data_IF_560890329814
#
_entry.id   IF_560890329814
#
_cell.length_a   1.000
_cell.length_b   1.000
_cell.length_c   1.000
_cell.angle_alpha   90.00
_cell.angle_beta   90.00
_cell.angle_gamma   90.00
#
_symmetry.space_group_name_H-M   'P 1'
#
loop_
_entity.id
_entity.type
_entity.pdbx_description
1 polymer ?
#
# COMPACT_ATOMS: atom_id res chain seq x y z
N UNK A 1 -21.31 -9.11 -11.44
CA UNK A 1 -20.89 -9.37 -9.32
C UNK A 1 -21.70 -9.35 -8.72
N UNK A 2 -22.20 -10.08 -7.85
CA UNK A 2 -23.30 -9.60 -6.86
C UNK A 2 -24.34 -8.60 -6.34
N UNK A 3 -23.07 -7.41 -6.11
CA UNK A 3 -23.57 -5.99 -6.12
C UNK A 3 -24.31 -5.21 -7.07
N UNK A 4 -23.76 -5.58 -8.66
CA UNK A 4 -24.70 -5.24 -9.71
C UNK A 4 -26.17 -5.78 -9.83
N UNK A 5 -26.11 -7.16 -9.46
CA UNK A 5 -27.56 -8.32 -9.62
C UNK A 5 -28.54 -7.45 -7.89
N UNK A 6 -27.81 -6.67 -6.98
CA UNK A 6 -29.01 -6.51 -6.61
C UNK A 6 -29.03 -5.18 -6.85
N UNK A 7 -28.17 -4.34 -7.55
CA UNK A 7 -28.57 -2.78 -7.50
C UNK A 7 -29.72 -2.81 -9.06
N UNK A 8 -29.66 -3.48 -9.48
CA UNK A 8 -30.80 -3.91 -10.88
C UNK A 8 -32.05 -4.68 -10.56
N UNK A 9 -32.14 -5.40 -8.91
CA UNK A 9 -33.53 -5.64 -8.69
C UNK A 9 -34.52 -4.30 -7.87
N UNK A 10 -33.88 -3.15 -7.96
CA UNK A 10 -34.36 -1.84 -7.76
C UNK A 10 -36.08 -1.91 -7.45
N UNK A 11 -36.33 -1.70 -6.34
CA UNK A 11 -37.84 -1.74 -5.73
C UNK A 11 -38.72 -2.29 -6.59
N UNK A 12 -38.25 -3.21 -7.36
CA UNK A 12 -39.85 -4.40 -7.51
C UNK A 12 -39.84 -4.99 -6.23
N UNK A 13 -41.39 -5.16 -5.97
CA UNK A 13 -41.93 -5.42 -4.89
C UNK A 13 -42.18 -6.98 -5.11
N UNK A 14 -41.35 -7.62 -5.94
CA UNK A 14 -41.37 -9.14 -6.61
C UNK A 14 -40.07 -9.72 -5.91
N UNK A 15 -39.06 -9.26 -5.75
CA UNK A 15 -37.51 -9.89 -5.62
C UNK A 15 -37.73 -9.99 -3.49
N UNK A 16 -37.48 -11.01 -3.42
CA UNK A 16 -37.05 -11.07 -1.91
C UNK A 16 -35.94 -10.13 -1.24
N UNK A 17 -36.25 -9.37 -1.21
CA UNK A 17 -35.56 -8.68 -0.27
C UNK A 17 -35.66 -8.74 1.23
N UNK A 18 -35.02 -9.11 1.56
CA UNK A 18 -35.49 -9.61 3.46
C UNK A 18 -35.89 -8.51 3.98
N UNK A 19 -36.79 -8.76 4.86
CA UNK A 19 -37.46 -7.32 5.32
C UNK A 19 -36.72 -6.94 6.33
N UNK A 20 -35.41 -7.61 6.75
CA UNK A 20 -34.28 -7.01 7.26
C UNK A 20 -33.13 -6.15 6.33
N UNK A 21 -33.29 -6.47 5.18
CA UNK A 21 -32.28 -5.53 4.56
C UNK A 21 -32.89 -4.29 3.48
N UNK A 22 -34.32 -4.14 4.20
CA UNK A 22 -35.38 -2.61 3.61
C UNK A 22 -34.55 -1.29 4.31
N UNK A 23 -34.33 -1.07 3.37
CA UNK A 23 -33.48 0.59 3.22
C UNK A 23 -32.26 0.67 3.30
N UNK A 24 -30.94 -0.29 3.56
CA UNK A 24 -29.77 -0.43 3.13
C UNK A 24 -29.45 -0.65 1.60
N UNK A 25 -28.22 0.06 1.49
CA UNK A 25 -27.39 -0.03 0.39
C UNK A 25 -27.11 -1.50 0.35
N UNK A 26 -26.99 -1.36 -1.24
CA UNK A 26 -26.33 -2.84 -2.16
C UNK A 26 -24.95 -3.58 -1.56
N UNK A 27 -23.88 -2.76 -1.29
CA UNK A 27 -22.82 -2.90 -1.09
C UNK A 27 -22.92 -3.03 0.55
N UNK A 28 -23.69 -2.22 1.50
CA UNK A 28 -24.45 -2.86 2.90
C UNK A 28 -24.51 -4.29 3.45
N UNK A 29 -25.69 -4.68 1.78
CA UNK A 29 -26.02 -5.66 2.07
C UNK A 29 -24.98 -6.96 1.63
N UNK A 30 -24.44 -6.60 0.52
CA UNK A 30 -23.18 -7.66 0.17
C UNK A 30 -21.91 -7.39 1.34
N UNK A 31 -22.00 -6.53 1.70
CA UNK A 31 -20.51 -6.78 3.01
C UNK A 31 -21.38 -7.21 4.47
N UNK A 32 -22.47 -7.24 4.69
CA UNK A 32 -23.13 -8.28 5.80
C UNK A 32 -23.33 -9.52 5.38
N UNK A 33 -23.25 -9.81 3.96
CA UNK A 33 -23.57 -11.29 3.96
C UNK A 33 -22.10 -12.16 3.76
N UNK A 34 -21.37 -11.07 3.37
CA UNK A 34 -20.00 -12.09 3.33
C UNK A 34 -19.25 -11.64 4.27
N UNK A 35 -19.61 -11.07 5.82
CA UNK A 35 -19.11 -10.91 7.02
C UNK A 35 -17.72 -9.61 6.39
N UNK A 36 -18.00 -8.63 5.67
CA UNK A 36 -16.78 -7.85 5.05
C UNK A 36 -17.10 -6.26 5.47
N UNK A 37 -15.90 -5.77 5.56
CA UNK A 37 -16.53 -3.99 5.54
C UNK A 37 -17.14 -3.70 4.44
N UNK A 38 -17.87 -2.34 4.08
CA UNK A 38 -18.33 -2.24 3.39
C UNK A 38 -17.36 -1.57 2.35
N UNK A 39 -16.47 -0.90 2.80
CA UNK A 39 -15.13 -0.48 2.00
C UNK A 39 -13.93 -1.69 1.30
N UNK A 40 -14.20 -2.77 1.53
CA UNK A 40 -13.75 -4.12 1.37
C UNK A 40 -14.84 -4.24 -0.28
N UNK A 41 -15.54 -4.46 -0.05
CA UNK A 41 -16.80 -4.67 -0.96
C UNK A 41 -16.54 -3.47 -1.76
N UNK A 42 -16.35 -1.92 -1.84
CA UNK A 42 -15.93 -1.09 -2.73
C UNK A 42 -15.14 -1.50 -3.57
N UNK A 43 -13.83 -1.57 -2.91
CA UNK A 43 -12.73 -2.14 -3.43
C UNK A 43 -12.51 -3.09 -4.43
N UNK A 44 -13.25 -4.18 -3.91
CA UNK A 44 -13.45 -5.42 -5.05
C UNK A 44 -14.70 -4.90 -6.70
N UNK A 45 -15.71 -3.86 -5.92
CA UNK A 45 -16.03 -3.68 -7.14
C UNK A 45 -15.33 -2.25 -8.27
N UNK A 46 -14.58 -1.79 -7.70
CA UNK A 46 -13.46 -0.94 -8.11
C UNK A 46 -12.51 -1.83 -9.47
N UNK A 47 -12.10 -2.87 -9.12
CA UNK A 47 -11.69 -3.47 -9.59
C UNK A 47 -11.80 -3.81 -11.06
N UNK A 48 -13.56 -3.89 -11.21
CA UNK A 48 -13.88 -3.71 -12.38
C UNK A 48 -13.53 -2.99 -13.45
N UNK A 49 -13.07 -1.60 -12.80
CA UNK A 49 -12.06 -0.79 -13.54
C UNK A 49 -10.80 -1.03 -14.11
N UNK A 50 -10.30 -1.87 -14.06
CA UNK A 50 -8.83 -2.54 -14.81
C UNK A 50 -8.98 -2.78 -15.85
N UNK A 51 -7.96 -2.58 -16.76
CA UNK A 51 -7.80 -3.24 -18.20
C UNK A 51 -7.91 -4.68 -18.27
N UNK A 52 -7.91 -5.30 -19.11
CA UNK A 52 -7.62 -6.73 -19.03
C UNK A 52 -6.25 -7.24 -19.15
N UNK A 53 -5.46 -6.89 -19.44
CA UNK A 53 -4.04 -6.70 -18.75
C UNK A 53 -3.52 -6.86 -17.22
N UNK A 54 -4.37 -6.04 -16.59
CA UNK A 54 -3.65 -5.37 -14.99
C UNK A 54 -4.73 -6.76 -14.28
N UNK A 55 -5.97 -6.95 -15.04
CA UNK A 55 -6.71 -7.73 -14.35
C UNK A 55 -5.71 -9.36 -14.16
N UNK A 56 -5.71 -9.79 -15.49
CA UNK A 56 -4.89 -10.84 -16.00
C UNK A 56 -3.57 -11.02 -14.88
N UNK A 57 -2.87 -10.12 -14.56
CA UNK A 57 -1.74 -10.04 -13.82
C UNK A 57 -2.30 -9.92 -12.37
N UNK A 58 -3.33 -9.19 -11.82
CA UNK A 58 -3.59 -9.95 -10.50
C UNK A 58 -4.25 -11.17 -10.16
N UNK A 59 -4.79 -11.83 -11.34
CA UNK A 59 -5.18 -13.01 -11.62
C UNK A 59 -4.04 -14.12 -11.06
N UNK A 60 -3.17 -13.62 -11.89
CA UNK A 60 -1.42 -14.52 -12.20
C UNK A 60 -0.81 -14.18 -10.60
N UNK A 61 -1.09 -12.97 -9.76
CA UNK A 61 -0.79 -13.16 -8.69
C UNK A 61 0.94 -12.42 -8.54
N UNK A 62 0.85 -11.63 -9.99
CA UNK A 62 2.14 -10.62 -10.31
C UNK A 62 1.69 -9.63 -9.75
N UNK A 63 0.31 -8.91 -9.56
CA UNK A 63 0.13 -7.71 -9.07
C UNK A 63 -0.80 -8.07 -8.04
N UNK A 64 -0.18 -7.11 -6.64
CA UNK A 64 -1.11 -7.17 -5.57
C UNK A 64 -2.20 -6.14 -5.76
N UNK A 65 -3.39 -7.25 -4.56
CA UNK A 65 -4.60 -6.27 -4.96
C UNK A 65 -4.33 -4.97 -4.37
N UNK A 66 -4.06 -4.28 -3.27
CA UNK A 66 -3.57 -3.38 -2.90
C UNK A 66 -2.94 -2.21 -4.16
N UNK A 67 -2.46 -2.44 -4.18
CA UNK A 67 -1.69 -2.04 -5.65
C UNK A 67 -3.05 -1.82 -6.95
N UNK A 68 -3.44 -2.98 -7.43
CA UNK A 68 -4.05 -3.24 -8.66
C UNK A 68 -5.92 -2.20 -7.97
N UNK A 69 -6.07 -1.91 -6.64
CA UNK A 69 -7.03 -1.44 -6.55
C UNK A 69 -6.53 0.27 -6.65
N UNK A 70 -5.46 0.63 -6.59
CA UNK A 70 -4.53 2.13 -6.77
C UNK A 70 -5.08 2.54 -8.58
N UNK A 71 -4.19 1.44 -9.21
CA UNK A 71 -4.40 1.41 -10.37
C UNK A 71 -6.02 1.23 -11.01
N UNK A 72 -6.82 1.24 -10.51
CA UNK A 72 -8.26 0.98 -11.02
C UNK A 72 -8.86 2.28 -10.90
N UNK A 73 -8.15 3.46 -10.23
CA UNK A 73 -8.57 4.61 -10.23
C UNK A 73 -7.85 5.52 -11.28
N UNK A 74 -6.96 5.10 -11.82
CA UNK A 74 -6.33 5.57 -12.94
C UNK A 74 -7.12 5.29 -14.31
N UNK A 75 -7.12 6.80 -15.14
CA UNK A 75 -7.76 6.30 -16.62
C UNK A 75 -7.17 5.50 -17.59
N UNK A 76 -8.28 4.75 -18.22
CA UNK A 76 -7.77 3.09 -19.15
C UNK A 76 -6.60 3.58 -20.18
N UNK A 77 -6.05 4.60 -20.37
CA UNK A 77 -5.31 4.89 -21.47
C UNK A 77 -3.50 4.86 -20.63
N UNK A 78 -3.75 5.39 -19.58
CA UNK A 78 -2.63 5.21 -18.57
C UNK A 78 -2.87 4.06 -17.64
N UNK A 79 -3.49 3.50 -17.77
CA UNK A 79 -3.50 1.98 -17.19
C UNK A 79 -2.58 0.98 -18.44
N UNK A 80 -2.90 1.17 -19.40
CA UNK A 80 -2.51 0.27 -20.73
C UNK A 80 -0.87 0.95 -20.55
N UNK A 81 -0.56 2.18 -20.53
CA UNK A 81 0.61 1.84 -20.53
C UNK A 81 1.19 1.46 -19.50
N UNK A 82 0.74 1.40 -18.49
CA UNK A 82 1.53 1.03 -16.90
C UNK A 82 1.85 -1.03 -17.08
N UNK A 83 0.58 -1.14 -17.83
CA UNK A 83 0.81 -2.93 -17.76
C UNK A 83 1.75 -3.34 -18.96
N UNK A 84 1.91 -2.35 -19.85
CA UNK A 84 3.14 -2.39 -20.81
C UNK A 84 4.58 -2.03 -20.19
N UNK A 85 4.89 -1.12 -19.30
CA UNK A 85 5.48 -1.17 -18.37
C UNK A 85 6.20 -1.42 -17.90
N UNK A 86 4.95 -2.86 -16.90
CA UNK A 86 5.03 -4.04 -16.35
C UNK A 86 5.45 -4.99 -16.69
N UNK A 87 5.51 -5.61 -18.31
CA UNK A 87 5.72 -6.33 -19.24
C UNK A 87 7.27 -6.59 -19.56
N UNK A 88 7.22 -4.84 -20.20
CA UNK A 88 8.73 -4.57 -20.49
C UNK A 88 10.02 -4.67 -18.96
N UNK A 89 9.58 -4.23 -18.42
CA UNK A 89 10.50 -4.55 -17.25
C UNK A 89 10.00 -5.61 -16.04
N UNK A 90 9.38 -6.68 -16.40
CA UNK A 90 8.99 -7.61 -15.57
C UNK A 90 8.82 -7.52 -14.73
N UNK A 91 8.50 -6.18 -13.89
CA UNK A 91 7.98 -6.08 -12.36
C UNK A 91 7.04 -5.14 -12.09
N UNK A 92 6.25 -5.46 -11.65
CA UNK A 92 4.62 -4.62 -10.88
C UNK A 92 5.46 -3.55 -10.09
N UNK A 93 4.41 -2.01 -10.22
CA UNK A 93 4.89 -1.41 -9.27
C UNK A 93 4.74 -1.43 -7.80
N UNK A 94 5.27 -0.94 -7.12
CA UNK A 94 5.08 -0.61 -5.65
C UNK A 94 3.72 -0.42 -5.45
N UNK A 95 2.85 -0.43 -4.30
CA UNK A 95 1.68 0.46 -3.74
C UNK A 95 1.83 1.91 -3.90
N UNK A 96 3.03 2.13 -3.46
CA UNK A 96 3.67 3.99 -3.27
C UNK A 96 3.51 4.50 -4.68
N UNK A 97 4.29 3.53 -5.42
CA UNK A 97 4.77 4.02 -7.04
C UNK A 97 2.84 3.95 -7.73
N UNK A 98 2.19 3.18 -6.89
CA UNK A 98 0.84 2.95 -7.76
C UNK A 98 0.03 4.32 -7.26
N UNK A 99 0.17 4.99 -6.31
CA UNK A 99 -0.68 5.95 -5.23
C UNK A 99 -0.04 6.93 -5.98
N UNK A 100 1.24 7.10 -5.73
CA UNK A 100 1.57 8.25 -6.98
C UNK A 100 1.22 8.54 -8.32
N UNK A 101 0.71 7.65 -9.07
CA UNK A 101 0.80 7.69 -10.48
C UNK A 101 -1.00 8.08 -10.41
N UNK A 102 -1.51 7.68 -9.48
CA UNK A 102 -2.49 7.77 -9.33
C UNK A 102 -3.34 9.43 -9.07
N UNK A 103 -2.18 9.87 -8.03
CA UNK A 103 -2.65 11.42 -8.00
C UNK A 103 -1.90 12.42 -9.50
N UNK A 104 -1.25 11.57 -10.08
CA UNK A 104 -0.87 12.23 -11.27
C UNK A 104 -1.77 12.53 -12.22
N UNK A 105 -2.54 11.16 -12.43
CA UNK A 105 -3.45 10.79 -13.57
C UNK A 105 -4.48 11.90 -12.90
N UNK A 106 -5.24 12.29 -11.54
CA UNK A 106 -5.69 13.13 -11.08
C UNK A 106 -5.37 14.34 -11.48
N UNK A 107 -4.36 14.97 -11.42
CA UNK A 107 -3.68 16.07 -12.09
C UNK A 107 -3.92 15.81 -13.33
N UNK A 108 -3.95 14.63 -14.40
CA UNK A 108 -3.62 14.80 -15.71
C UNK A 108 -1.87 15.26 -16.46
N UNK A 109 -1.33 15.03 -15.42
CA UNK A 109 0.13 14.67 -14.96
C UNK A 109 0.36 13.53 -15.65
N UNK A 110 0.16 12.75 -15.75
CA UNK A 110 0.50 11.08 -15.68
C UNK A 110 0.36 11.03 -17.40
N UNK A 111 1.53 10.80 -17.65
CA UNK A 111 1.44 9.65 -19.09
C UNK A 111 2.93 8.83 -19.38
N UNK A 112 2.94 8.29 -20.62
CA UNK A 112 3.79 6.85 -20.47
C UNK A 112 5.59 7.49 -19.99
N UNK A 113 6.02 8.34 -20.47
CA UNK A 113 7.58 9.08 -19.96
C UNK A 113 7.30 8.68 -18.29
N UNK A 114 6.38 9.83 -17.73
CA UNK A 114 6.06 9.43 -16.34
C UNK A 114 6.12 8.27 -15.87
N UNK A 115 4.93 7.12 -16.14
CA UNK A 115 4.72 5.74 -15.85
C UNK A 115 6.18 5.46 -15.52
N UNK A 116 7.03 5.40 -16.77
CA UNK A 116 8.41 4.85 -16.79
C UNK A 116 9.32 5.26 -15.90
N UNK A 117 9.51 6.69 -15.95
CA UNK A 117 10.14 7.17 -14.76
C UNK A 117 9.72 6.98 -13.02
N UNK A 118 8.63 6.54 -13.11
CA UNK A 118 8.10 6.36 -11.55
C UNK A 118 8.40 4.38 -11.21
N UNK A 119 8.08 4.03 -12.39
CA UNK A 119 8.34 2.31 -12.50
C UNK A 119 10.20 2.05 -12.30
N UNK A 120 11.31 2.89 -12.84
CA UNK A 120 12.88 2.81 -12.93
C UNK A 120 13.23 3.23 -11.29
N UNK A 121 12.37 4.34 -10.80
CA UNK A 121 12.87 4.57 -9.50
C UNK A 121 12.58 3.37 -8.42
N UNK A 122 14.04 3.50 -7.63
CA UNK A 122 14.21 2.23 -7.30
C UNK A 122 13.14 1.95 -6.07
N UNK A 123 12.59 0.73 -5.90
CA UNK A 123 11.47 0.63 -4.92
C UNK A 123 12.30 0.55 -3.35
N UNK A 124 11.51 1.63 -2.81
CA UNK A 124 12.08 2.06 -1.66
C UNK A 124 11.78 0.81 -1.05
N UNK A 125 12.34 -0.23 -0.52
CA UNK A 125 13.03 -1.13 0.39
C UNK A 125 13.13 -0.12 1.84
N UNK A 126 12.00 0.33 2.61
CA UNK A 126 12.51 0.85 3.74
C UNK A 126 13.08 -0.34 3.96
N UNK A 127 15.03 0.21 4.51
CA UNK A 127 15.65 -0.71 5.00
C UNK A 127 15.37 -1.10 6.39
N UNK A 128 14.32 -2.71 6.22
CA UNK A 128 13.88 -3.34 7.44
C UNK A 128 14.42 -3.64 7.96
N UNK A 129 15.55 -3.13 8.87
CA UNK A 129 16.10 -4.12 10.15
C UNK A 129 14.78 -4.85 11.06
N UNK A 130 14.85 -6.33 10.64
CA UNK A 130 13.90 -7.34 11.27
C UNK A 130 14.78 -7.59 12.54
N UNK A 131 14.83 -7.52 14.01
CA UNK A 131 15.31 -8.08 14.70
C UNK A 131 14.08 -8.80 15.59
N UNK A 132 14.60 -10.23 15.62
CA UNK A 132 13.71 -11.18 15.63
C UNK A 132 13.90 -11.17 17.25
N UNK A 133 12.95 -11.93 18.32
CA UNK A 133 12.92 -12.53 19.58
C UNK A 133 14.07 -13.32 19.68
N UNK A 134 14.58 -14.07 18.59
CA UNK A 134 15.49 -14.98 19.19
C UNK A 134 16.88 -14.31 19.02
N UNK A 135 17.18 -13.37 18.69
CA UNK A 135 17.99 -12.87 18.49
C UNK A 135 18.20 -12.09 19.35
N UNK A 136 17.25 -11.17 19.55
CA UNK A 136 17.89 -10.33 21.04
C UNK A 136 17.59 -11.16 22.53
N UNK A 137 16.83 -12.43 22.48
CA UNK A 137 16.89 -13.35 24.00
C UNK A 137 18.03 -13.65 24.08
N UNK A 138 19.45 -13.48 23.11
CA UNK A 138 20.98 -13.70 23.94
C UNK A 138 21.28 -12.29 24.56
N UNK A 139 20.80 -11.48 24.18
CA UNK A 139 20.90 -10.04 25.14
C UNK A 139 20.24 -9.75 25.92
N UNK A 140 19.03 -10.14 25.99
CA UNK A 140 17.75 -10.35 26.89
C UNK A 140 17.60 -10.97 28.10
N UNK A 141 17.22 -11.44 29.02
CA UNK A 141 16.92 -12.67 29.74
C UNK A 141 15.75 -13.41 29.38
N UNK A 142 15.74 -14.05 29.80
CA UNK A 142 14.11 -14.88 29.70
C UNK A 142 12.74 -14.60 30.34
N UNK A 143 13.12 -13.58 31.03
CA UNK A 143 11.83 -13.08 32.13
C UNK A 143 11.46 -11.45 31.60
N UNK A 144 11.98 -11.14 30.51
CA UNK A 144 12.00 -9.54 29.36
C UNK A 144 11.38 -9.41 28.77
N UNK A 145 9.75 -8.99 29.23
CA UNK A 145 8.78 -8.72 27.60
C UNK A 145 9.41 -8.35 26.18
N UNK A 146 8.58 -8.38 25.36
CA UNK A 146 8.89 -7.79 24.34
C UNK A 146 8.58 -6.59 24.39
N UNK A 147 8.11 -5.47 25.29
CA UNK A 147 8.18 -4.55 25.57
C UNK A 147 9.19 -3.54 25.92
N UNK A 148 9.64 -4.62 26.77
CA UNK A 148 10.78 -4.10 27.60
C UNK A 148 11.72 -4.40 26.89
N UNK A 149 11.83 -5.23 26.03
CA UNK A 149 13.26 -5.32 25.05
C UNK A 149 13.24 -3.69 23.93
N UNK A 150 11.74 -3.66 23.50
CA UNK A 150 11.84 -2.46 22.81
C UNK A 150 12.32 -1.27 23.26
N UNK A 151 11.65 -1.10 24.65
CA UNK A 151 11.99 0.31 25.43
C UNK A 151 13.57 0.46 25.31
N UNK A 152 14.10 -0.75 26.12
CA UNK A 152 15.66 -0.68 26.08
C UNK A 152 16.72 -1.04 24.89
N UNK A 153 15.78 -1.20 23.97
CA UNK A 153 16.61 -1.18 22.37
C UNK A 153 17.01 0.23 21.84
N UNK A 154 15.57 1.10 22.43
CA UNK A 154 15.55 2.37 21.80
C UNK A 154 16.32 3.16 22.85
N UNK A 155 16.25 3.07 24.20
CA UNK A 155 17.35 4.09 25.00
C UNK A 155 18.47 3.76 24.43
N UNK A 156 19.20 2.26 24.31
CA UNK A 156 20.26 2.64 23.88
C UNK A 156 20.89 2.73 22.27
N UNK A 157 19.56 3.09 21.24
CA UNK A 157 20.03 4.00 20.34
C UNK A 157 20.12 5.52 20.37
N UNK A 158 19.00 5.63 21.22
CA UNK A 158 19.19 7.53 21.70
C UNK A 158 20.54 7.78 22.32
N UNK A 159 20.69 6.94 23.59
CA UNK A 159 22.34 6.93 23.90
C UNK A 159 23.57 7.03 23.32
N UNK A 160 23.28 6.12 22.04
CA UNK A 160 24.61 6.42 21.03
C UNK A 160 24.17 7.15 20.14
N UNK A 161 23.32 7.64 19.45
CA UNK A 161 22.69 9.29 18.92
C UNK A 161 23.24 10.25 19.76
N UNK A 162 23.05 10.25 21.08
CA UNK A 162 24.08 11.29 21.97
C UNK A 162 24.60 11.43 21.45
N UNK A 163 25.48 10.69 21.99
CA UNK A 163 27.62 9.89 21.92
C UNK A 163 27.95 10.49 20.56
N UNK A 164 27.21 10.20 19.37
CA UNK A 164 27.15 10.61 18.32
C UNK A 164 27.86 12.30 17.98
N UNK A 165 26.87 12.75 18.52
CA UNK A 165 26.59 14.38 18.35
C UNK A 165 28.13 15.01 19.69
N UNK A 166 28.28 14.12 20.56
CA UNK A 166 30.04 14.76 20.95
C UNK A 166 30.86 14.70 20.27
N UNK A 167 30.99 13.25 19.26
CA UNK A 167 32.30 13.09 18.48
C UNK A 167 32.46 14.27 17.33
N UNK A 168 30.96 15.25 17.12
CA UNK A 168 31.11 16.14 15.89
C UNK A 168 31.41 17.63 16.60
N UNK A 169 31.93 17.70 17.41
CA UNK A 169 32.50 18.81 18.16
C UNK A 169 33.74 18.65 19.07
N UNK A 170 35.29 19.32 19.00
CA UNK A 170 35.41 20.10 18.03
C UNK A 170 37.44 19.98 17.76
N UNK A 171 37.85 20.30 16.85
CA UNK A 171 38.91 21.44 16.85
C UNK A 171 39.11 22.48 15.53
N UNK A 172 38.66 23.12 16.20
CA UNK A 172 38.92 24.81 15.53
C UNK A 172 40.19 25.18 16.47
N UNK A 173 41.34 24.84 16.41
CA UNK A 173 42.14 25.71 16.83
C UNK A 173 42.75 26.41 15.90
N UNK A 174 42.27 27.79 16.66
CA UNK A 174 43.48 29.21 16.25
C UNK A 174 44.83 28.57 15.83
N UNK A 175 45.10 29.13 14.72
CA UNK A 175 46.69 29.51 14.43
C UNK A 175 46.54 30.98 13.58
N UNK A 176 46.69 32.53 14.20
CA UNK A 176 46.68 33.35 13.28
C UNK A 176 48.37 33.48 12.75
N UNK A 177 48.51 34.34 12.19
CA UNK A 177 50.06 35.10 11.68
C UNK A 177 51.15 33.74 10.95
N UNK A 178 51.04 34.58 9.35
CA UNK A 178 52.22 34.89 9.26
C UNK A 178 51.73 35.68 7.46
#
# INVERSE_FOLDING_TARGET
>A
MQLEAIKHQGSRTSGQIDPKDAGKRSNEIVAERNKMAVKQVQRYIRLNELVPDLMKLMDEKKLGFTTAVELSYIGKKNQNYIAVAIDSQQSSPSQAQAKRMRELDEKKLLNGDVIDGIMMEDKKEVDKVILTGAELSKYFGKETTPREMKDQIIKLLDDWKGQQKEHEKPEKKNEQEK
#
